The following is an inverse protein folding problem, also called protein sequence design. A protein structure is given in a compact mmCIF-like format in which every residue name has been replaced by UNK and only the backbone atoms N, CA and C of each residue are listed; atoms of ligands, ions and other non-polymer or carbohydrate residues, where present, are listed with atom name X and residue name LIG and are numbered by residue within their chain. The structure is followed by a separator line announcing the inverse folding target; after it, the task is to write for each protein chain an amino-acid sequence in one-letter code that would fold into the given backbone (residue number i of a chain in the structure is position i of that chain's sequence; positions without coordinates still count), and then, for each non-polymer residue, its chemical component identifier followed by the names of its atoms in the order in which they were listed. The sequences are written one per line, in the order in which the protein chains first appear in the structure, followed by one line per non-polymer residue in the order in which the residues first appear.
data_IF_675030756107
#
_entry.id   IF_675030756107
#
_cell.length_a   1.000
_cell.length_b   1.000
_cell.length_c   1.000
_cell.angle_alpha   90.00
_cell.angle_beta   90.00
_cell.angle_gamma   90.00
#
_symmetry.space_group_name_H-M   'P 1'
#
loop_
_entity.id
_entity.type
_entity.pdbx_description
1 polymer ?
#
# COMPACT_ATOMS: atom_id res chain seq x y z
N UNK A 1 -7.99 -11.47 26.61
CA UNK A 1 -7.30 -12.43 25.97
C UNK A 1 -6.51 -11.86 24.46
N UNK A 2 -7.23 -10.54 23.57
CA UNK A 2 -7.00 -10.25 22.10
C UNK A 2 -5.65 -9.03 22.65
N UNK A 3 -5.61 -8.18 23.97
CA UNK A 3 -4.29 -7.23 23.93
C UNK A 3 -3.26 -7.74 24.54
N UNK A 4 -3.30 -9.67 25.06
CA UNK A 4 -2.16 -9.95 25.30
C UNK A 4 -1.16 -10.56 23.78
N UNK A 5 -1.90 -10.11 23.04
CA UNK A 5 -1.13 -11.02 21.88
C UNK A 5 -1.03 -10.56 20.60
N UNK A 6 -1.52 -8.81 20.75
CA UNK A 6 -1.10 -7.40 20.20
C UNK A 6 -0.61 -6.52 20.90
N UNK A 7 0.41 -5.62 20.99
CA UNK A 7 0.16 -4.38 21.65
C UNK A 7 -0.40 -3.39 20.54
N UNK A 8 -1.30 -2.98 22.09
CA UNK A 8 -2.19 -2.22 21.94
C UNK A 8 -1.40 -0.76 21.70
N UNK A 9 -0.16 -0.55 21.76
CA UNK A 9 0.42 1.22 21.71
C UNK A 9 0.80 1.15 20.39
N UNK A 10 0.70 2.14 19.95
CA UNK A 10 1.42 2.66 18.47
C UNK A 10 2.53 3.18 19.10
N UNK A 11 3.59 2.80 18.18
CA UNK A 11 4.68 3.19 17.85
C UNK A 11 4.74 4.18 17.14
N UNK A 12 5.48 5.90 17.16
CA UNK A 12 4.90 7.05 16.28
C UNK A 12 6.28 7.32 15.61
N UNK A 13 7.47 6.71 15.80
CA UNK A 13 9.05 6.83 15.04
C UNK A 13 8.82 5.65 13.77
N UNK A 14 8.00 4.81 13.56
CA UNK A 14 7.53 4.26 12.46
C UNK A 14 7.47 4.78 11.12
N UNK A 15 8.23 4.89 10.24
CA UNK A 15 7.57 5.97 8.78
C UNK A 15 6.53 5.06 8.38
N UNK A 16 5.69 5.98 8.26
CA UNK A 16 4.70 6.38 7.34
C UNK A 16 4.70 6.72 6.01
N UNK A 17 3.92 6.17 5.16
CA UNK A 17 3.94 7.09 3.46
C UNK A 17 5.60 7.66 3.14
N UNK A 18 5.96 6.11 2.93
CA UNK A 18 7.68 6.14 2.19
C UNK A 18 6.92 6.10 0.12
N UNK A 19 8.34 6.16 -0.14
CA UNK A 19 8.37 5.71 -2.00
C UNK A 19 7.78 4.39 -1.75
N UNK A 20 7.78 3.00 -1.08
CA UNK A 20 7.21 2.30 -1.52
C UNK A 20 5.64 1.90 -1.19
N UNK A 21 5.23 2.57 -0.28
CA UNK A 21 3.89 2.65 0.20
C UNK A 21 3.25 3.95 -0.93
N UNK A 22 3.57 4.69 -1.67
CA UNK A 22 2.95 5.10 -2.82
C UNK A 22 3.20 4.58 -4.37
N UNK A 23 4.16 3.86 -4.49
CA UNK A 23 4.42 2.94 -5.52
C UNK A 23 3.88 1.83 -5.58
N UNK A 24 3.37 1.10 -4.57
CA UNK A 24 2.37 -0.49 -4.63
C UNK A 24 0.86 0.33 -4.31
N UNK A 25 1.02 1.30 -3.58
CA UNK A 25 -0.14 1.76 -3.76
C UNK A 25 -0.87 1.74 -4.28
N UNK A 26 -0.35 2.94 -4.95
CA UNK A 26 -1.06 3.67 -6.45
C UNK A 26 -1.40 2.72 -7.73
N UNK A 27 0.14 1.39 -7.85
CA UNK A 27 -0.43 0.16 -8.38
C UNK A 27 -1.12 -0.54 -8.32
N UNK A 28 -1.68 -0.83 -6.88
CA UNK A 28 -3.08 -1.65 -6.53
C UNK A 28 -4.29 -1.40 -6.65
N UNK A 29 -4.04 0.06 -6.55
CA UNK A 29 -5.34 0.81 -6.53
C UNK A 29 -5.56 1.13 -8.12
N UNK A 30 -4.98 1.79 -8.92
CA UNK A 30 -5.52 1.14 -10.57
C UNK A 30 -5.61 0.34 -11.13
N UNK A 31 -5.10 -0.83 -10.93
CA UNK A 31 -5.09 -2.20 -10.74
C UNK A 31 -6.85 -2.55 -10.68
N UNK A 32 -6.95 -2.48 -9.23
CA UNK A 32 -8.45 -2.83 -8.53
C UNK A 32 -9.26 -1.76 -9.35
N UNK A 33 -9.56 -0.59 -9.38
CA UNK A 33 -9.96 0.60 -10.38
C UNK A 33 -10.38 0.10 -11.39
N UNK A 34 -9.77 -0.16 -12.48
CA UNK A 34 -9.14 -1.08 -13.50
C UNK A 34 -10.46 -2.02 -13.62
N UNK A 35 -10.09 -2.67 -13.04
CA UNK A 35 -10.89 -4.13 -12.59
C UNK A 35 -12.51 -4.07 -12.51
N UNK A 36 -12.47 -3.21 -11.37
CA UNK A 36 -13.85 -2.50 -10.84
C UNK A 36 -14.80 -1.73 -12.04
N UNK A 37 -14.37 -0.89 -12.70
CA UNK A 37 -14.98 -0.06 -13.66
C UNK A 37 -15.26 -1.11 -15.08
N UNK A 38 -14.58 -2.27 -15.24
CA UNK A 38 -14.77 -3.31 -16.20
C UNK A 38 -15.82 -4.01 -16.23
N UNK A 39 -15.93 -4.59 -15.12
CA UNK A 39 -16.90 -4.78 -14.14
C UNK A 39 -18.29 -4.60 -13.96
N UNK A 40 -18.27 -3.29 -13.75
CA UNK A 40 -19.35 -2.17 -13.44
C UNK A 40 -20.26 -1.96 -14.92
N UNK A 41 -19.87 -2.23 -16.01
CA UNK A 41 -20.64 -2.11 -17.74
C UNK A 41 -20.91 -3.25 -18.15
N UNK A 42 -20.60 -4.70 -16.97
CA UNK A 42 -21.42 -6.01 -17.25
C UNK A 42 -22.07 -6.30 -16.47
N UNK A 43 -23.19 -7.63 -16.87
CA UNK A 43 -23.88 -8.20 -15.83
C UNK A 43 -22.88 -9.22 -15.15
N UNK A 44 -21.94 -9.30 -14.80
CA UNK A 44 -21.40 -10.27 -13.82
C UNK A 44 -20.53 -9.52 -12.49
N UNK A 45 -21.49 -9.28 -11.27
CA UNK A 45 -20.43 -9.40 -10.20
C UNK A 45 -18.93 -9.61 -10.04
N UNK A 46 -17.88 -9.60 -10.67
CA UNK A 46 -16.66 -9.81 -10.11
C UNK A 46 -15.89 -9.11 -9.59
N UNK A 47 -15.96 -9.13 -8.50
CA UNK A 47 -15.03 -8.43 -6.94
C UNK A 47 -13.38 -8.91 -7.04
N UNK A 48 -12.94 -7.52 -7.28
CA UNK A 48 -11.68 -7.90 -6.47
C UNK A 48 -11.29 -7.87 -5.01
N UNK A 49 -10.37 -9.27 -4.67
CA UNK A 49 -10.39 -9.57 -3.61
C UNK A 49 -9.01 -8.39 -2.54
N UNK A 50 -9.20 -7.74 -1.71
CA UNK A 50 -8.69 -6.62 -1.16
C UNK A 50 -7.16 -7.73 -0.26
N UNK A 51 -7.67 -8.68 0.09
CA UNK A 51 -6.71 -9.89 0.33
C UNK A 51 -5.74 -10.31 -0.44
N UNK A 52 -6.04 -10.42 -1.60
CA UNK A 52 -4.90 -10.34 -2.41
C UNK A 52 -3.62 -8.97 -2.41
N UNK A 53 -4.46 -8.26 -2.51
CA UNK A 53 -3.52 -6.93 -2.47
C UNK A 53 -2.69 -7.03 -1.13
N UNK A 54 -3.09 -7.57 -0.04
CA UNK A 54 -2.58 -7.87 1.44
C UNK A 54 -1.68 -9.09 1.07
N UNK A 55 -1.49 -9.90 0.36
CA UNK A 55 -0.34 -10.85 0.48
C UNK A 55 0.64 -10.39 -0.21
N UNK A 56 0.24 -9.89 -1.79
CA UNK A 56 1.10 -9.58 -2.50
C UNK A 56 1.86 -8.11 -2.51
N UNK A 57 1.05 -7.34 -1.61
CA UNK A 57 2.14 -6.23 -1.19
C UNK A 57 2.77 -6.27 -0.20
N UNK A 58 2.63 -7.13 1.57
CA UNK A 58 3.87 -7.96 2.03
C UNK A 58 5.34 -8.22 1.37
N UNK A 59 4.76 -9.75 0.00
CA UNK A 59 5.99 -9.82 -0.40
C UNK A 59 7.00 -8.61 -1.50
N UNK A 60 5.84 -7.75 -1.92
CA UNK A 60 6.77 -6.68 -2.97
C UNK A 60 7.46 -5.89 -1.91
N UNK A 61 6.59 -5.59 -0.87
CA UNK A 61 7.20 -5.09 -0.11
C UNK A 61 8.27 -5.19 0.54
N UNK A 62 8.31 -6.19 0.87
CA UNK A 62 9.64 -7.33 1.52
C UNK A 62 11.29 -6.95 0.74
N UNK A 63 10.52 -7.13 -1.00
CA UNK A 63 11.47 -7.53 -2.12
C UNK A 63 11.84 -5.53 -2.07
N UNK A 64 11.07 -5.05 -2.41
CA UNK A 64 11.48 -3.65 -2.21
C UNK A 64 12.35 -2.69 -0.96
N UNK A 65 12.05 -3.76 0.23
CA UNK A 65 13.10 -3.82 0.87
C UNK A 65 14.49 -3.99 0.98
N UNK A 66 14.66 -5.17 0.11
CA UNK A 66 16.21 -5.58 -0.34
C UNK A 66 16.52 -4.78 -1.08
N UNK A 67 15.51 -4.79 -2.54
CA UNK A 67 16.26 -4.06 -3.79
C UNK A 67 16.93 -2.44 -3.71
N UNK A 68 15.80 -1.87 -3.20
CA UNK A 68 15.73 -0.23 -3.21
C UNK A 68 17.27 0.03 -2.29
N UNK A 69 18.46 1.06 -3.39
CA UNK A 69 18.95 1.64 -2.33
C UNK A 69 18.73 2.72 -1.26
N UNK A 70 19.61 2.27 0.26
CA UNK A 70 19.43 3.08 1.09
C UNK A 70 20.16 4.70 0.51
N UNK A 71 20.37 4.85 -0.15
CA UNK A 71 21.13 6.35 -0.57
C UNK A 71 20.00 7.64 -0.29
N UNK A 72 20.56 8.21 0.49
CA UNK A 72 19.89 9.35 0.55
C UNK A 72 20.13 10.89 -0.77
N UNK A 73 18.85 10.29 -1.06
CA UNK A 73 18.91 11.42 -2.53
C UNK A 73 18.19 13.06 -2.15
N UNK A 74 19.38 13.83 -2.07
CA UNK A 74 19.17 15.26 -2.37
C UNK A 74 18.01 15.89 -3.42
N UNK A 75 17.35 16.39 -3.12
CA UNK A 75 16.83 17.29 -4.41
C UNK A 75 16.32 18.54 -3.64
N UNK A 76 17.18 19.51 -4.49
CA UNK A 76 17.21 20.92 -3.47
C UNK A 76 17.21 20.89 -2.48
N UNK A 77 16.57 21.30 -1.73
CA UNK A 77 16.46 21.90 0.50
C UNK A 77 15.76 20.07 1.09
N UNK A 78 15.33 19.48 0.10
CA UNK A 78 14.96 18.14 0.96
C UNK A 78 15.42 16.44 0.12
N UNK A 79 16.15 16.08 1.32
CA UNK A 79 17.13 14.76 1.98
C UNK A 79 15.53 14.00 2.01
N UNK A 80 15.51 12.71 1.13
CA UNK A 80 15.11 11.90 1.38
C UNK A 80 15.70 10.24 1.02
N UNK A 81 15.17 9.55 1.77
CA UNK A 81 16.11 7.93 1.49
C UNK A 81 14.90 7.14 0.44
N UNK A 82 15.10 6.35 -0.58
CA UNK A 82 14.25 5.56 -0.95
C UNK A 82 13.84 4.24 0.09
N UNK A 83 14.70 4.25 0.86
CA UNK A 83 14.66 3.19 1.98
C UNK A 83 15.26 3.48 2.95
N UNK A 84 13.87 4.46 4.29
CA UNK A 84 14.09 4.63 5.25
C UNK A 84 14.46 3.44 6.22
N UNK A 85 13.83 2.47 6.21
CA UNK A 85 13.98 1.07 6.92
C UNK A 85 13.39 -0.27 6.80
N UNK A 86 12.92 -1.14 7.52
CA UNK A 86 12.70 -2.28 6.87
C UNK A 86 10.91 -2.41 6.50
N UNK A 87 10.40 -2.80 6.13
CA UNK A 87 9.14 -2.95 5.16
C UNK A 87 8.21 -3.30 6.92
N UNK A 88 7.44 -1.81 7.22
CA UNK A 88 6.97 -2.10 8.66
C UNK A 88 5.04 -1.97 8.08
N UNK A 89 4.63 -2.79 9.27
CA UNK A 89 3.14 -3.17 9.89
C UNK A 89 2.21 -1.42 8.79
N UNK A 90 2.48 -0.60 9.70
CA UNK A 90 1.90 0.97 9.08
C UNK A 90 2.37 1.27 7.55
N UNK A 91 3.15 0.71 7.00
CA UNK A 91 3.32 0.81 5.26
C UNK A 91 1.97 -0.25 4.69
N UNK A 92 2.03 -0.72 5.27
CA UNK A 92 1.37 -2.20 4.78
C UNK A 92 -0.37 -1.92 5.01
N UNK A 93 -0.67 -1.62 6.36
CA UNK A 93 -1.79 -1.26 6.17
C UNK A 93 -2.41 0.01 5.59
N UNK A 94 -1.01 0.89 5.41
CA UNK A 94 -1.60 2.15 4.57
C UNK A 94 -1.63 1.68 3.30
N UNK A 95 -0.87 0.65 2.97
CA UNK A 95 -1.94 0.36 1.20
C UNK A 95 -3.19 -0.01 1.27
N UNK A 96 -3.13 -1.27 1.63
CA UNK A 96 -4.68 -2.05 2.18
C UNK A 96 -5.82 -0.97 2.40
N UNK A 97 -5.14 0.03 3.07
CA UNK A 97 -6.12 1.03 3.37
C UNK A 97 -6.55 2.09 2.09
N UNK A 98 -5.57 2.54 1.49
CA UNK A 98 -5.54 3.40 0.04
C UNK A 98 -5.83 2.48 -1.04
N UNK A 99 -5.77 1.53 -1.28
CA UNK A 99 -6.41 0.25 -2.27
C UNK A 99 -8.12 0.54 -1.84
N UNK A 100 -8.25 -0.17 -0.83
CA UNK A 100 -9.74 -0.18 -0.24
C UNK A 100 -10.56 1.00 -0.78
N UNK A 101 -10.32 1.92 -0.24
CA UNK A 101 -11.23 3.47 -1.13
C UNK A 101 -11.12 3.75 -2.03
N UNK A 102 -9.42 3.43 -2.57
CA UNK A 102 -9.76 4.03 -4.28
C UNK A 102 -9.83 2.91 -5.46
N UNK A 103 -9.99 2.10 -5.17
CA UNK A 103 -10.07 0.82 -5.90
C UNK A 103 -11.51 0.71 -6.62
N UNK A 104 -12.54 1.43 -5.86
CA UNK A 104 -13.91 1.59 -6.11
C UNK A 104 -14.38 2.12 -8.02
N UNK A 105 -15.48 1.44 -8.53
CA UNK A 105 -16.11 2.39 -9.69
C UNK A 105 -16.39 3.63 -9.53
N UNK A 106 -15.60 4.59 -10.41
CA UNK A 106 -16.37 5.92 -10.25
C UNK A 106 -17.58 6.07 -11.17
N UNK A 107 -18.35 6.78 -10.11
CA UNK A 107 -19.87 7.12 -10.59
C UNK A 107 -19.80 8.54 -11.00
N UNK A 108 -20.12 9.08 -12.43
CA UNK A 108 -20.26 10.37 -12.87
C UNK A 108 -21.58 10.43 -13.41
N UNK A 109 -22.03 11.47 -12.21
CA UNK A 109 -23.92 11.66 -12.58
C UNK A 109 -23.88 12.63 -13.47
#
# INVERSE_FOLDING_TARGET
MISAAVSSEDDPTLSCLTFRFWVLSTFFTSLCAAISQFYHFRPNNGDFSLFFVVFVSYVAGRWMARVLPTRKFQILRWSFSLNPGPFNIKEHVCIFVATGAGGGSAYAT
#
